data_IF_389553516170
#
_entry.id   IF_389553516170
#
_cell.length_a   1.000
_cell.length_b   1.000
_cell.length_c   1.000
_cell.angle_alpha   90.00
_cell.angle_beta   90.00
_cell.angle_gamma   90.00
#
_symmetry.space_group_name_H-M   'P 1'
#
loop_
_entity.id
_entity.type
_entity.pdbx_description
1 polymer ?
#
# COMPACT_ATOMS: atom_id res chain seq x y z
N UNK A 1 0.11 17.50 -19.93
CA UNK A 1 0.99 18.50 -18.93
C UNK A 1 1.58 17.09 -17.65
N UNK A 2 2.63 17.56 -17.47
CA UNK A 2 3.72 16.70 -17.26
C UNK A 2 3.21 16.18 -15.53
N UNK A 3 3.72 14.95 -14.73
CA UNK A 3 3.20 15.11 -13.19
C UNK A 3 4.15 16.33 -12.30
N UNK A 4 3.57 16.95 -11.76
CA UNK A 4 3.53 18.04 -11.14
C UNK A 4 4.61 17.56 -9.93
N UNK A 5 6.39 18.18 -10.07
CA UNK A 5 7.32 17.76 -8.91
C UNK A 5 7.28 18.75 -8.20
N UNK A 6 6.34 19.51 -7.84
CA UNK A 6 6.43 20.48 -6.52
C UNK A 6 5.91 19.79 -5.94
N UNK A 7 5.05 18.16 -5.81
CA UNK A 7 3.98 17.42 -4.92
C UNK A 7 5.46 16.92 -4.01
N UNK A 8 6.19 16.48 -4.19
CA UNK A 8 7.40 16.05 -3.50
C UNK A 8 7.32 16.91 -2.32
N UNK A 9 7.57 16.08 -1.16
CA UNK A 9 7.67 16.48 0.03
C UNK A 9 6.05 16.70 0.94
N UNK A 10 5.22 16.31 -0.09
CA UNK A 10 3.57 16.61 0.79
C UNK A 10 3.69 15.23 0.85
N UNK A 11 2.44 15.30 2.20
CA UNK A 11 2.30 14.24 3.13
C UNK A 11 0.42 14.16 3.05
N UNK A 12 -0.24 13.34 2.82
CA UNK A 12 -1.75 13.60 3.03
C UNK A 12 -2.26 13.21 4.14
N UNK A 13 -3.58 13.69 4.41
CA UNK A 13 -4.50 13.12 5.67
C UNK A 13 -4.14 11.58 5.86
N UNK A 14 -4.68 11.09 7.25
CA UNK A 14 -4.83 9.90 7.28
C UNK A 14 -6.06 9.44 6.75
N UNK A 15 -5.81 8.21 6.16
CA UNK A 15 -7.25 7.23 5.59
C UNK A 15 -8.19 7.07 6.89
N UNK A 16 -9.29 7.10 6.62
CA UNK A 16 -9.90 5.90 7.00
C UNK A 16 -9.84 4.96 7.52
N UNK A 17 -9.80 4.47 8.76
CA UNK A 17 -9.65 2.59 9.07
C UNK A 17 -9.96 1.82 8.23
N UNK A 18 -9.49 1.13 7.73
CA UNK A 18 -9.75 -0.30 7.03
C UNK A 18 -10.02 -1.36 7.58
N UNK A 19 -11.05 -1.68 8.23
CA UNK A 19 -10.78 -3.15 8.62
C UNK A 19 -10.58 -4.57 7.77
N UNK A 20 -9.72 -4.84 8.94
CA UNK A 20 -9.01 -6.32 7.60
C UNK A 20 -10.24 -7.30 7.78
N UNK A 21 -10.66 -7.83 7.03
CA UNK A 21 -11.62 -9.06 7.22
C UNK A 21 -10.74 -10.40 6.10
N UNK A 22 -11.18 -11.79 6.94
CA UNK A 22 -11.01 -12.69 6.56
C UNK A 22 -11.28 -13.04 4.92
N UNK A 23 -12.20 -12.78 4.68
CA UNK A 23 -12.16 -13.26 3.23
C UNK A 23 -11.45 -12.24 2.20
N UNK A 24 -11.28 -11.14 2.26
CA UNK A 24 -10.22 -10.59 1.77
C UNK A 24 -8.48 -10.92 1.63
N UNK A 25 -8.14 -11.35 3.38
CA UNK A 25 -7.19 -12.11 3.45
C UNK A 25 -7.06 -13.14 2.21
N UNK A 26 -8.59 -14.35 2.48
CA UNK A 26 -7.88 -15.33 1.90
C UNK A 26 -8.52 -15.22 0.50
N UNK A 27 -9.08 -13.98 -0.20
CA UNK A 27 -9.10 -13.84 -1.71
C UNK A 27 -7.46 -13.11 -2.22
N UNK A 28 -6.50 -12.51 -1.87
CA UNK A 28 -5.42 -12.41 -1.76
C UNK A 28 -4.54 -13.29 -1.38
N UNK A 29 -4.69 -14.09 -0.67
CA UNK A 29 -3.66 -15.15 -0.50
C UNK A 29 -4.22 -16.11 -1.84
N UNK A 30 -5.49 -16.49 -2.11
CA UNK A 30 -5.25 -17.18 -3.60
C UNK A 30 -5.14 -16.62 -4.78
N UNK A 31 -4.95 -15.25 -5.04
CA UNK A 31 -4.77 -14.74 -5.86
C UNK A 31 -3.31 -14.68 -6.41
N UNK A 32 -2.40 -14.35 -4.95
CA UNK A 32 -0.82 -14.72 -5.18
C UNK A 32 -0.43 -15.93 -5.19
N UNK A 33 -1.13 -16.80 -4.82
CA UNK A 33 -0.41 -18.54 -4.83
C UNK A 33 0.05 -18.77 -3.59
N UNK A 34 -0.50 -17.70 -2.28
CA UNK A 34 -0.24 -18.57 -0.79
C UNK A 34 -0.98 -19.36 -0.30
N UNK A 35 -0.03 -20.56 -0.28
CA UNK A 35 -0.77 -21.27 -0.13
C UNK A 35 -0.36 -21.90 1.66
N UNK A 36 -0.07 -21.12 2.45
CA UNK A 36 0.21 -21.45 4.08
C UNK A 36 -1.28 -21.64 4.74
N UNK A 37 -1.82 -22.89 5.48
CA UNK A 37 -2.69 -22.77 6.13
C UNK A 37 -2.95 -21.03 6.97
N UNK A 38 -2.16 -20.62 7.67
CA UNK A 38 -1.96 -19.68 8.33
C UNK A 38 -2.85 -18.38 7.48
N UNK A 39 -2.97 -18.01 6.28
CA UNK A 39 -3.45 -17.39 5.53
C UNK A 39 -5.07 -17.53 4.93
N UNK A 40 -5.63 -18.83 5.33
CA UNK A 40 -6.61 -19.39 5.12
C UNK A 40 -7.63 -20.07 6.20
N UNK A 41 -6.79 -20.56 7.37
CA UNK A 41 -7.86 -21.23 8.64
C UNK A 41 -7.03 -20.58 9.74
N UNK A 42 -8.60 -19.93 10.33
CA UNK A 42 -8.04 -19.46 11.65
C UNK A 42 -7.58 -20.26 12.73
N UNK A 43 -7.71 -21.36 12.76
CA UNK A 43 -7.12 -22.54 13.65
C UNK A 43 -5.64 -22.54 13.60
N UNK A 44 -5.34 -22.98 12.37
CA UNK A 44 -3.87 -23.27 11.62
C UNK A 44 -3.13 -21.69 12.11
N UNK A 45 -3.78 -20.28 12.08
CA UNK A 45 -3.25 -19.22 12.30
C UNK A 45 -3.09 -19.04 13.87
N UNK A 46 -3.92 -19.42 14.79
CA UNK A 46 -3.41 -19.63 16.03
C UNK A 46 -2.86 -20.51 16.96
N UNK A 47 -2.54 -21.42 16.11
CA UNK A 47 -1.62 -22.45 16.55
C UNK A 47 0.04 -21.88 16.16
N UNK A 48 -0.17 -21.04 15.27
CA UNK A 48 1.07 -20.77 14.85
C UNK A 48 1.47 -18.92 15.95
N UNK A 49 0.34 -18.60 16.90
CA UNK A 49 0.51 -17.73 18.07
C UNK A 49 0.13 -16.58 17.48
N UNK A 50 -0.61 -16.54 16.21
CA UNK A 50 -1.04 -15.22 15.76
C UNK A 50 -3.03 -15.36 16.10
N UNK A 51 -3.73 -14.28 16.53
CA UNK A 51 -4.84 -14.03 16.93
C UNK A 51 -6.25 -14.52 15.74
N UNK A 52 -5.59 -14.64 14.37
CA UNK A 52 -6.57 -14.70 13.52
C UNK A 52 -5.99 -14.84 11.89
N UNK A 53 -6.89 -15.50 11.24
CA UNK A 53 -6.07 -15.56 9.75
C UNK A 53 -5.20 -14.39 9.24
N UNK A 54 -3.93 -15.09 9.11
CA UNK A 54 -2.51 -13.81 8.59
C UNK A 54 -2.76 -13.45 7.23
N UNK A 55 -2.29 -12.32 6.68
CA UNK A 55 -1.97 -11.91 5.43
C UNK A 55 -0.76 -12.48 4.69
N UNK A 56 -1.30 -12.91 3.67
CA UNK A 56 0.30 -12.91 2.92
C UNK A 56 0.70 -11.48 3.10
N UNK A 57 2.79 -11.63 2.56
CA UNK A 57 3.40 -10.60 3.06
C UNK A 57 3.08 -9.24 1.71
N UNK A 58 3.13 -9.49 0.52
CA UNK A 58 2.29 -8.34 0.35
C UNK A 58 1.16 -7.73 0.11
N UNK A 59 0.06 -8.35 1.14
CA UNK A 59 -1.52 -7.85 1.51
C UNK A 59 -1.03 -6.20 1.32
N UNK A 60 -0.11 -5.69 2.08
CA UNK A 60 0.24 -4.15 2.59
C UNK A 60 -0.10 -3.73 1.70
N UNK A 61 0.14 -4.17 0.35
CA UNK A 61 -0.27 -2.97 -0.98
C UNK A 61 -1.65 -2.77 -1.52
N UNK A 62 -2.45 -3.52 -1.07
CA UNK A 62 -3.54 -3.18 -1.31
C UNK A 62 -4.07 -2.27 -0.39
N UNK A 63 -3.92 -2.04 0.70
CA UNK A 63 -4.23 -1.17 2.12
C UNK A 63 -2.99 0.21 1.06
N UNK A 64 -1.98 -0.09 1.13
CA UNK A 64 -1.52 1.40 0.46
C UNK A 64 -2.07 2.35 -0.76
N UNK A 65 -2.34 1.25 -1.94
CA UNK A 65 -3.11 2.18 -2.89
C UNK A 65 -4.37 2.40 -2.82
N UNK A 66 -5.26 2.15 -1.75
CA UNK A 66 -6.20 3.10 -1.07
C UNK A 66 -5.56 4.39 -0.86
N UNK A 67 -4.99 4.45 -0.06
CA UNK A 67 -4.01 5.95 0.41
C UNK A 67 -3.60 6.66 -0.94
N UNK A 68 -2.65 5.68 -2.09
CA UNK A 68 -1.94 5.94 -3.37
C UNK A 68 -3.38 6.96 -3.89
N UNK A 69 -4.38 6.44 -4.00
CA UNK A 69 -5.53 7.24 -4.61
C UNK A 69 -5.71 8.35 -4.26
N UNK A 70 -5.29 9.52 -3.21
CA UNK A 70 -5.52 10.56 -3.05
C UNK A 70 -4.38 11.19 -3.57
N UNK A 71 -3.32 10.67 -4.05
CA UNK A 71 -2.60 11.23 -5.22
C UNK A 71 -2.40 11.45 -6.23
N UNK A 72 -3.19 9.70 -6.73
CA UNK A 72 -3.42 9.33 -7.88
C UNK A 72 -4.43 10.38 -8.96
N UNK A 73 -5.49 10.52 -7.70
CA UNK A 73 -6.89 11.12 -8.51
C UNK A 73 -6.38 12.65 -8.26
N UNK A 74 -5.83 13.31 -7.54
CA UNK A 74 -5.71 14.37 -7.27
C UNK A 74 -5.29 15.40 -8.43
N UNK A 75 -6.33 16.14 -8.82
CA UNK A 75 -6.15 16.93 -10.52
C UNK A 75 -4.71 17.93 -10.53
N UNK A 76 -4.23 18.32 -9.44
CA UNK A 76 -3.05 18.94 -9.52
C UNK A 76 -1.56 18.28 -9.71
N UNK A 77 -1.92 17.02 -9.13
CA UNK A 77 -0.45 15.84 -9.22
C UNK A 77 -0.33 16.04 -10.65
N UNK A 78 -0.95 16.03 -11.62
CA UNK A 78 -0.75 15.75 -13.12
C UNK A 78 -0.75 14.25 -13.38
N UNK A 79 -0.90 13.23 -13.04
CA UNK A 79 -0.69 11.94 -12.82
C UNK A 79 -1.71 10.75 -13.43
N UNK A 80 -1.75 10.71 -15.21
CA UNK A 80 -2.46 10.33 -15.63
C UNK A 80 -2.37 8.45 -15.63
N UNK A 81 -3.36 7.84 -14.83
CA UNK A 81 -3.08 6.79 -14.11
C UNK A 81 -3.04 5.24 -15.20
N UNK A 82 -3.30 5.87 -16.39
CA UNK A 82 -3.56 5.25 -17.43
C UNK A 82 -2.44 4.94 -18.28
N UNK A 83 -1.33 5.51 -17.83
CA UNK A 83 0.11 5.64 -17.85
C UNK A 83 1.22 4.90 -17.36
N UNK A 84 0.33 4.95 -15.77
CA UNK A 84 1.39 4.39 -14.49
C UNK A 84 1.62 3.19 -14.82
N UNK A 85 2.69 2.67 -14.66
CA UNK A 85 3.31 1.32 -14.20
C UNK A 85 4.32 0.91 -12.85
N UNK A 86 4.04 0.65 -11.79
CA UNK A 86 4.46 0.30 -10.35
C UNK A 86 5.89 -0.57 -11.14
N UNK A 87 6.93 0.23 -10.87
CA UNK A 87 8.44 -0.12 -11.03
C UNK A 87 9.14 -0.89 -9.72
N UNK A 88 8.31 -0.61 -8.36
CA UNK A 88 9.60 -1.09 -7.44
C UNK A 88 7.78 -1.14 -6.90
N UNK A 89 7.97 -2.64 -5.42
CA UNK A 89 7.16 -2.23 -4.24
C UNK A 89 8.27 -2.51 -3.09
N UNK A 90 8.77 -2.27 -2.29
CA UNK A 90 9.23 -2.78 -0.87
C UNK A 90 8.09 -2.50 0.51
N UNK A 91 8.22 -3.40 0.92
CA UNK A 91 7.38 -3.72 2.34
C UNK A 91 8.36 -3.89 3.46
N UNK A 92 8.27 -3.39 4.55
CA UNK A 92 8.76 -3.20 6.05
C UNK A 92 7.72 -3.66 6.87
N UNK A 93 7.85 -5.54 7.62
CA UNK A 93 6.56 -5.59 8.07
C UNK A 93 7.54 -5.03 9.83
N UNK A 94 6.51 -4.32 10.56
CA UNK A 94 6.90 -4.06 12.19
C UNK A 94 6.26 -5.47 12.70
N UNK A 95 4.68 -5.68 12.25
CA UNK A 95 4.53 -7.12 12.61
C UNK A 95 3.10 -7.65 11.31
N UNK A 96 3.10 -8.64 11.60
CA UNK A 96 1.82 -9.17 10.68
C UNK A 96 0.65 -8.12 10.53
N UNK A 97 0.30 -8.74 9.77
CA UNK A 97 -1.45 -8.07 9.59
C UNK A 97 -2.76 -9.46 10.01
N UNK A 98 -3.24 -9.24 10.90
CA UNK A 98 -4.35 -10.35 10.31
C UNK A 98 -5.78 -9.53 10.61
N UNK A 99 -7.02 -10.88 10.18
CA UNK A 99 -8.06 -10.21 10.35
C UNK A 99 -8.49 -9.37 11.55
N UNK A 100 -8.96 -8.80 11.65
CA UNK A 100 -9.66 -8.29 13.03
C UNK A 100 -8.61 -6.44 13.20
N UNK A 101 -7.71 -6.81 12.55
CA UNK A 101 -6.93 -5.32 12.73
C UNK A 101 -7.88 -4.01 12.18
N UNK A 102 -7.63 -2.74 12.14
CA UNK A 102 -7.96 -1.43 11.88
C UNK A 102 -7.25 -0.99 11.78
N UNK A 103 -7.00 -0.45 10.20
CA UNK A 103 -5.34 0.12 10.03
C UNK A 103 -5.94 1.60 9.54
N UNK A 104 -4.85 2.45 9.96
CA UNK A 104 -5.14 3.76 8.84
C UNK A 104 -4.11 4.09 8.34
N UNK A 105 -3.66 4.54 6.92
CA UNK A 105 -2.46 4.87 6.16
C UNK A 105 -1.99 6.58 5.91
N UNK A 106 -1.12 6.64 6.54
CA UNK A 106 0.05 8.00 5.70
C UNK A 106 0.64 8.48 4.82
N UNK A 107 -0.16 8.59 3.47
CA UNK A 107 0.32 9.03 2.23
C UNK A 107 1.48 9.92 2.79
N UNK A 108 3.01 10.21 1.93
CA UNK A 108 3.76 10.33 2.02
C UNK A 108 4.26 10.54 0.15
N UNK A 109 4.99 11.94 -0.44
CA UNK A 109 5.40 11.43 -1.26
C UNK A 109 6.87 11.94 -1.30
N UNK A 110 7.35 10.89 -1.34
CA UNK A 110 8.94 11.41 -0.65
C UNK A 110 9.70 11.66 -2.04
N UNK A 111 9.78 11.49 -3.44
CA UNK A 111 10.51 12.33 -4.27
C UNK A 111 9.81 11.97 -5.50
N UNK A 112 9.43 12.98 -6.42
CA UNK A 112 9.68 12.75 -7.81
C UNK A 112 10.82 13.83 -9.05
N UNK A 113 10.64 12.20 -9.65
CA UNK A 113 12.30 12.94 -10.90
C UNK A 113 11.48 12.85 -11.98
N UNK A 114 12.08 13.67 -13.09
CA UNK A 114 11.53 13.43 -14.39
C UNK A 114 12.86 13.33 -15.52
N UNK A 115 12.59 12.46 -16.03
CA UNK A 115 14.06 12.26 -17.28
C UNK A 115 13.40 11.62 -18.24
N UNK A 116 13.87 12.34 -19.43
CA UNK A 116 13.63 11.44 -20.59
C UNK A 116 12.07 11.63 -21.09
N UNK A 117 11.21 12.36 -20.40
CA UNK A 117 9.83 12.17 -20.44
C UNK A 117 9.01 11.09 -19.90
N UNK A 118 9.84 10.21 -18.37
CA UNK A 118 9.44 9.36 -17.68
C UNK A 118 9.46 10.24 -16.33
N UNK A 119 8.17 10.33 -15.76
CA UNK A 119 8.72 10.62 -13.99
C UNK A 119 8.74 9.48 -13.16
N UNK A 120 9.54 9.71 -12.39
CA UNK A 120 9.51 8.61 -11.56
C UNK A 120 8.83 9.07 -9.63
N UNK A 121 7.41 8.58 -9.55
CA UNK A 121 7.22 9.03 -8.00
C UNK A 121 7.10 8.20 -7.15
N UNK A 122 7.94 8.21 -6.27
CA UNK A 122 8.30 7.58 -4.64
C UNK A 122 7.76 8.15 -3.97
N UNK A 123 6.62 7.08 -3.20
CA UNK A 123 5.66 7.27 -2.14
C UNK A 123 6.12 6.13 -0.61
N UNK A 124 5.52 6.63 0.60
CA UNK A 124 5.61 6.05 1.26
C UNK A 124 4.85 5.71 2.17
N UNK A 125 4.00 4.76 2.02
CA UNK A 125 2.79 4.29 3.11
C UNK A 125 3.20 3.93 4.59
N UNK A 126 3.05 4.87 5.34
CA UNK A 126 3.21 4.38 6.82
C UNK A 126 1.53 3.96 7.35
N UNK A 127 1.68 2.20 7.82
CA UNK A 127 0.24 2.16 8.10
C UNK A 127 0.71 1.90 9.45
N UNK A 128 -0.43 2.04 10.32
CA UNK A 128 -0.55 1.78 12.07
C UNK A 128 -2.13 1.63 12.38
N UNK A 129 -2.02 0.19 13.59
CA UNK A 129 -3.20 0.18 14.33
C UNK A 129 -3.75 1.33 14.47
N UNK A 130 -5.44 0.91 15.35
CA UNK A 130 -5.96 2.15 15.69
C UNK A 130 -5.12 2.71 17.01
N UNK A 131 -4.35 2.16 17.74
CA UNK A 131 -3.62 2.40 19.01
C UNK A 131 -2.24 3.14 18.31
N UNK A 132 -1.94 3.38 16.90
CA UNK A 132 -0.71 4.43 16.46
C UNK A 132 0.21 3.19 16.36
N UNK A 133 0.47 2.47 16.75
CA UNK A 133 1.66 1.14 16.92
C UNK A 133 1.95 0.87 15.62
N UNK A 134 3.06 1.41 14.59
CA UNK A 134 3.16 0.67 13.38
C UNK A 134 3.22 -0.33 13.36
N UNK A 135 2.62 -0.94 11.76
CA UNK A 135 2.25 -2.16 11.44
C UNK A 135 2.81 -2.64 10.25
N UNK A 136 2.98 -1.46 8.93
CA UNK A 136 3.91 -1.83 7.69
C UNK A 136 4.17 -0.31 7.50
N UNK A 137 5.75 -0.19 6.80
CA UNK A 137 5.70 0.97 5.66
C UNK A 137 6.13 -0.13 4.57
N UNK A 138 5.10 0.44 3.23
CA UNK A 138 5.23 0.30 1.89
C UNK A 138 5.49 1.42 1.08
N UNK A 139 6.39 1.30 0.24
CA UNK A 139 7.51 1.83 -0.18
C UNK A 139 7.14 1.56 -1.94
N UNK A 140 6.40 2.90 -2.45
CA UNK A 140 6.09 2.11 -4.03
C UNK A 140 6.92 3.85 -5.22
N UNK A 141 7.04 3.01 -6.15
CA UNK A 141 7.92 3.32 -7.13
C UNK A 141 6.68 3.36 -8.03
N UNK A 142 6.45 4.51 -8.56
CA UNK A 142 5.90 4.79 -10.01
C UNK A 142 6.41 5.60 -11.49
N UNK A 143 6.33 4.58 -12.26
CA UNK A 143 6.92 4.97 -13.60
C UNK A 143 5.36 5.83 -14.11
N UNK A 144 5.53 7.01 -14.85
CA UNK A 144 4.55 7.76 -15.35
C UNK A 144 5.19 8.10 -16.27
N UNK A 145 4.42 7.76 -17.93
CA UNK A 145 5.03 7.75 -18.97
C UNK A 145 4.56 9.38 -18.69
N UNK A 146 5.14 10.32 -19.66
CA UNK A 146 5.04 11.59 -20.34
C UNK A 146 4.30 11.74 -21.37
N UNK A 147 3.49 12.83 -22.33
CA UNK A 147 3.29 12.86 -23.32
C UNK A 147 3.89 12.81 -24.40
N UNK A 148 3.61 12.27 -25.30
CA UNK A 148 4.94 11.99 -26.68
C UNK A 148 5.01 13.50 -27.18
#
# INVERSE_FOLDING_TARGET
>A
MGVNTAFAGRAYPATAPYAVGREHLRDFARAVGATHPAHHDVTAARELGHPDVVAAPTFAVAIAQKAEAQLIEDPEAGIDFSRVVHAEERFTHHRPIHAGDELVTVLHVDAITERAGLAMVTTRCEIADAAGSPVATVTSTLAVRGDA
#
